data_IF_644826665302
#
_entry.id   IF_644826665302
#
_cell.length_a   1.000
_cell.length_b   1.000
_cell.length_c   1.000
_cell.angle_alpha   90.00
_cell.angle_beta   90.00
_cell.angle_gamma   90.00
#
_symmetry.space_group_name_H-M   'P 1'
#
loop_
_entity.id
_entity.type
_entity.pdbx_description
1 polymer ?
#
# COMPACT_ATOMS: atom_id res chain seq x y z
N UNK A 1 -71.15 1.27 -13.90
CA UNK A 1 -70.32 -0.50 -13.97
C UNK A 1 -69.14 -0.58 -14.56
N UNK A 2 -68.42 -1.44 -13.70
CA UNK A 2 -66.55 -0.93 -13.62
C UNK A 2 -66.10 -1.43 -15.31
N UNK A 3 -64.99 -0.48 -15.28
CA UNK A 3 -63.99 -1.22 -16.68
C UNK A 3 -62.88 -0.29 -16.43
N UNK A 4 -61.88 -1.41 -15.86
CA UNK A 4 -60.72 -1.70 -15.41
C UNK A 4 -59.97 -1.50 -17.03
N UNK A 5 -58.35 -0.71 -16.40
CA UNK A 5 -57.27 -0.62 -16.97
C UNK A 5 -56.20 -0.20 -16.44
N UNK A 6 -55.50 -1.40 -15.91
CA UNK A 6 -54.17 -0.66 -15.49
C UNK A 6 -53.28 -1.00 -16.09
N UNK A 7 -52.86 -0.33 -16.67
CA UNK A 7 -51.53 0.11 -17.96
C UNK A 7 -50.05 0.41 -17.06
N UNK A 8 -49.64 -1.07 -16.24
CA UNK A 8 -48.43 -1.09 -16.09
C UNK A 8 -47.59 -0.76 -16.93
N UNK A 9 -46.98 0.39 -17.44
CA UNK A 9 -45.86 0.27 -18.30
C UNK A 9 -44.80 0.08 -17.51
N UNK A 10 -44.10 -1.29 -17.54
CA UNK A 10 -42.40 -1.34 -17.03
C UNK A 10 -41.75 -0.99 -18.09
N UNK A 11 -41.19 0.78 -17.69
CA UNK A 11 -40.01 0.75 -18.18
C UNK A 11 -38.70 0.24 -17.64
N UNK A 12 -38.30 -0.59 -18.56
CA UNK A 12 -37.05 -1.72 -18.64
C UNK A 12 -36.10 -0.71 -18.81
N UNK A 13 -35.64 0.14 -18.54
CA UNK A 13 -34.26 0.52 -18.57
C UNK A 13 -33.26 -0.07 -18.31
N UNK A 14 -33.32 -1.01 -18.65
CA UNK A 14 -31.99 -1.94 -18.15
C UNK A 14 -30.63 -0.73 -19.15
N UNK A 15 -29.90 -0.49 -18.60
CA UNK A 15 -28.22 -0.34 -19.03
C UNK A 15 -28.21 1.10 -18.69
N UNK A 16 -26.80 1.31 -18.18
CA UNK A 16 -26.02 0.61 -17.78
C UNK A 16 -25.24 0.65 -16.26
N UNK A 17 -24.89 -0.21 -16.01
CA UNK A 17 -23.61 -0.55 -15.03
C UNK A 17 -23.11 -1.54 -14.91
N UNK A 18 -22.26 -1.14 -16.22
CA UNK A 18 -20.81 -1.31 -15.15
C UNK A 18 -20.34 -0.86 -14.31
N UNK A 19 -20.73 -1.44 -13.29
CA UNK A 19 -19.69 -1.49 -12.49
C UNK A 19 -18.62 -2.65 -12.45
N UNK A 20 -17.94 -2.14 -13.37
CA UNK A 20 -16.57 -2.71 -13.83
C UNK A 20 -16.30 -2.40 -12.49
N UNK A 21 -16.03 -3.27 -10.96
CA UNK A 21 -15.28 -2.94 -9.87
C UNK A 21 -14.02 -2.61 -10.49
N UNK A 22 -13.29 -1.67 -11.05
CA UNK A 22 -12.24 -0.92 -10.28
C UNK A 22 -11.65 -1.50 -9.36
N UNK A 23 -11.55 -2.93 -9.04
CA UNK A 23 -9.86 -3.42 -8.65
C UNK A 23 -9.05 -1.64 -9.04
N UNK A 24 -9.36 -0.66 -8.68
CA UNK A 24 -7.89 -0.20 -8.45
C UNK A 24 -7.38 -1.53 -7.65
N UNK A 25 -6.46 -2.11 -8.42
CA UNK A 25 -5.09 -2.04 -8.46
C UNK A 25 -4.65 -0.88 -8.31
N UNK A 26 -4.84 -0.31 -6.64
CA UNK A 26 -4.12 0.83 -6.25
C UNK A 26 -2.88 -0.16 -6.81
N UNK A 27 -2.30 0.48 -7.50
CA UNK A 27 -0.89 -0.08 -8.01
C UNK A 27 -0.14 0.25 -6.92
N UNK A 28 -0.04 -0.57 -6.04
CA UNK A 28 0.92 -0.71 -4.51
C UNK A 28 1.99 -0.16 -4.60
N UNK A 29 2.60 1.04 -5.53
CA UNK A 29 3.50 2.03 -5.56
C UNK A 29 4.19 2.14 -4.77
N UNK A 30 5.41 1.49 -4.60
CA UNK A 30 6.45 2.03 -3.80
C UNK A 30 6.59 3.26 -3.36
N UNK A 31 6.27 4.07 -1.93
CA UNK A 31 5.78 5.44 -1.87
C UNK A 31 7.22 5.74 -0.58
N UNK A 32 8.09 6.42 -0.72
CA UNK A 32 9.20 6.08 0.26
C UNK A 32 8.93 6.47 1.26
N UNK A 33 7.52 7.90 1.01
CA UNK A 33 7.28 8.87 2.23
C UNK A 33 6.06 8.03 3.42
N UNK A 34 5.87 6.97 3.00
CA UNK A 34 4.78 6.21 3.73
C UNK A 34 5.28 4.46 3.72
N UNK A 35 6.33 4.48 4.37
CA UNK A 35 6.96 3.12 4.50
C UNK A 35 6.00 2.45 5.99
N UNK A 36 5.94 1.19 6.23
CA UNK A 36 5.24 0.87 7.50
C UNK A 36 6.03 -0.60 7.47
N UNK A 37 6.08 -0.59 8.56
CA UNK A 37 6.61 -1.65 9.28
C UNK A 37 5.06 -2.57 10.50
N UNK A 38 4.44 -3.44 10.09
CA UNK A 38 3.70 -3.67 11.05
C UNK A 38 2.35 -2.49 11.03
N UNK A 39 2.30 -1.92 12.52
CA UNK A 39 1.26 -0.94 12.75
C UNK A 39 2.26 0.08 12.64
N UNK A 40 3.41 0.13 12.67
CA UNK A 40 4.24 1.39 12.95
C UNK A 40 4.84 1.76 11.43
N UNK A 41 5.23 3.04 11.73
CA UNK A 41 5.31 3.98 10.51
C UNK A 41 6.85 4.23 10.84
N UNK A 42 7.66 4.05 9.55
CA UNK A 42 9.46 4.28 9.15
C UNK A 42 9.37 5.56 8.80
N UNK A 43 9.91 6.25 10.07
CA UNK A 43 10.40 7.73 9.79
C UNK A 43 12.14 7.88 9.28
N UNK A 44 11.99 8.87 8.48
CA UNK A 44 13.24 9.27 8.03
C UNK A 44 14.25 9.70 9.26
N UNK A 45 15.61 9.37 8.66
CA UNK A 45 16.73 9.49 9.44
C UNK A 45 16.63 8.63 10.72
N UNK A 46 15.91 7.26 10.81
CA UNK A 46 15.54 5.92 11.65
C UNK A 46 17.49 5.79 11.92
N UNK A 47 17.31 5.35 13.22
CA UNK A 47 18.39 4.41 13.13
C UNK A 47 18.46 3.21 13.06
N UNK A 48 19.20 2.06 11.46
CA UNK A 48 18.83 0.75 11.46
C UNK A 48 19.00 -0.10 12.77
N UNK A 49 19.36 -0.20 13.65
CA UNK A 49 18.97 -0.74 15.14
C UNK A 49 18.11 -0.23 15.44
N UNK A 50 17.93 0.24 15.29
CA UNK A 50 16.06 0.62 15.70
C UNK A 50 15.09 0.33 15.14
N UNK A 51 15.50 0.44 14.03
CA UNK A 51 14.64 -0.43 12.54
C UNK A 51 14.26 -1.80 12.87
N UNK A 52 15.59 -2.28 13.23
CA UNK A 52 15.69 -3.50 13.45
C UNK A 52 14.77 -4.17 15.05
N UNK A 53 14.90 -3.06 15.67
CA UNK A 53 14.14 -3.45 17.24
C UNK A 53 12.40 -3.21 16.85
N UNK A 54 12.29 -2.95 15.75
CA UNK A 54 11.04 -2.47 15.48
C UNK A 54 9.84 -4.24 14.84
N UNK A 55 11.04 -5.11 14.28
CA UNK A 55 10.59 -6.45 13.32
C UNK A 55 9.97 -6.26 12.87
N UNK A 56 10.47 -5.80 11.53
CA UNK A 56 9.45 -5.60 10.17
C UNK A 56 9.89 -7.06 10.31
N UNK A 57 9.00 -7.75 8.94
CA UNK A 57 8.99 -8.82 8.39
C UNK A 57 10.28 -9.01 7.13
N UNK A 58 10.92 -9.63 7.40
CA UNK A 58 12.19 -10.01 6.37
C UNK A 58 13.16 -9.57 6.61
N UNK A 59 13.08 -8.58 7.75
CA UNK A 59 14.10 -7.72 7.97
C UNK A 59 15.61 -8.44 7.82
N UNK A 60 16.30 -7.76 7.03
CA UNK A 60 18.35 -7.87 7.00
C UNK A 60 19.02 -7.13 7.57
N UNK A 61 19.61 -6.92 8.12
CA UNK A 61 21.11 -6.05 8.19
C UNK A 61 22.16 -6.82 7.39
N UNK A 62 22.29 -5.46 6.24
CA UNK A 62 23.62 -5.91 5.26
C UNK A 62 24.86 -4.42 5.91
N UNK A 63 25.07 -4.03 6.84
CA UNK A 63 26.17 -2.98 7.48
C UNK A 63 26.19 -1.93 6.95
N UNK A 64 25.53 -2.01 5.30
CA UNK A 64 25.73 -0.75 4.60
C UNK A 64 24.41 -0.12 3.58
N UNK A 65 23.41 -1.17 3.86
CA UNK A 65 21.70 -1.53 3.97
C UNK A 65 21.18 -1.95 4.55
N UNK A 66 19.93 -1.77 4.30
CA UNK A 66 18.44 -3.12 5.49
C UNK A 66 17.79 -3.09 4.43
N UNK A 67 17.57 -4.19 4.70
CA UNK A 67 16.16 -4.89 3.88
C UNK A 67 15.25 -5.18 4.60
N UNK A 68 13.66 -4.63 4.08
CA UNK A 68 12.63 -4.86 4.90
C UNK A 68 11.49 -4.94 4.15
N UNK A 69 10.38 -5.60 4.28
CA UNK A 69 9.21 -5.93 3.91
C UNK A 69 8.03 -4.42 4.48
N UNK A 70 8.09 -3.63 3.26
CA UNK A 70 6.86 -2.60 3.81
C UNK A 70 5.53 -2.99 3.75
N UNK A 71 4.83 -3.25 4.85
CA UNK A 71 3.57 -3.41 4.91
C UNK A 71 2.40 -2.46 4.42
N UNK A 72 2.76 -0.88 3.69
CA UNK A 72 1.85 -0.18 3.05
C UNK A 72 2.11 -0.96 1.81
N UNK A 73 3.04 -0.69 0.61
CA UNK A 73 3.09 -1.18 -0.54
C UNK A 73 3.08 -2.50 -0.89
N UNK A 74 3.20 -3.62 0.12
CA UNK A 74 3.57 -4.65 0.24
C UNK A 74 4.71 -5.43 -0.85
N UNK A 75 5.74 -4.65 -0.51
CA UNK A 75 6.94 -4.82 -1.25
C UNK A 75 8.23 -5.14 -0.96
N UNK A 76 9.46 -5.42 -0.99
CA UNK A 76 10.50 -5.69 -0.48
C UNK A 76 11.20 -4.48 -0.49
N UNK A 77 11.59 -3.68 0.56
CA UNK A 77 12.40 -2.81 0.08
C UNK A 77 13.73 -2.65 0.77
N UNK A 78 14.99 -1.93 0.05
CA UNK A 78 16.35 -2.00 0.19
C UNK A 78 16.17 -0.57 0.43
N UNK A 79 16.72 -0.37 1.76
CA UNK A 79 17.35 1.02 2.15
C UNK A 79 18.60 1.20 2.37
N UNK A 80 19.31 2.42 1.79
CA UNK A 80 20.90 2.53 2.41
C UNK A 80 21.28 3.31 4.07
N UNK A 81 22.07 2.64 4.20
CA UNK A 81 22.57 3.10 5.59
C UNK A 81 23.76 4.56 5.55
N UNK A 82 23.53 5.55 5.75
CA UNK A 82 24.34 6.19 6.04
C UNK A 82 25.59 5.63 6.98
N UNK A 83 26.86 6.92 6.90
CA UNK A 83 28.04 5.98 8.11
C UNK A 83 28.39 6.45 9.46
N UNK A 84 26.45 7.55 9.32
CA UNK A 84 25.83 7.90 11.01
C UNK A 84 25.40 6.76 11.28
N UNK A 85 25.14 5.51 11.00
CA UNK A 85 24.04 4.32 10.96
C UNK A 85 22.54 4.64 10.59
N UNK A 86 22.18 5.75 9.84
CA UNK A 86 21.36 6.48 10.04
C UNK A 86 20.42 5.55 8.29
N UNK A 87 18.85 5.54 8.27
CA UNK A 87 18.66 5.18 6.90
C UNK A 87 17.71 6.52 6.52
N UNK A 88 17.96 6.82 4.91
CA UNK A 88 17.55 8.18 4.15
C UNK A 88 16.13 6.99 3.55
N UNK A 89 14.55 7.60 3.63
CA UNK A 89 13.73 6.75 3.33
C UNK A 89 13.80 6.96 1.62
N UNK A 90 14.12 8.40 1.18
CA UNK A 90 14.19 8.95 -0.09
C UNK A 90 15.19 8.11 -1.01
N UNK A 91 16.16 7.18 -0.26
CA UNK A 91 17.32 6.29 -1.00
C UNK A 91 16.67 4.95 -1.26
N UNK A 92 15.50 4.85 -0.68
CA UNK A 92 14.82 3.42 -0.33
C UNK A 92 14.48 2.61 -1.72
N UNK A 93 14.42 1.71 -2.19
CA UNK A 93 13.84 1.77 -3.85
C UNK A 93 13.47 -0.06 -3.15
N UNK A 94 12.23 -0.03 -3.85
CA UNK A 94 11.74 -1.63 -3.34
C UNK A 94 11.70 -2.50 -4.93
N UNK A 95 11.87 -3.69 -4.16
CA UNK A 95 12.32 -4.83 -5.13
C UNK A 95 10.71 -5.59 -5.67
#
# INVERSE_FOLDING_TARGET
>A
MKKLLLAVMASATVLPAFAAEAVVASSNQFDSTKIMCGTNHVNDGIDAKQLGDMHCKKFQDHKTSVMFWDDNSKKLVHCKVDKTGKVTLAECKAS
#
